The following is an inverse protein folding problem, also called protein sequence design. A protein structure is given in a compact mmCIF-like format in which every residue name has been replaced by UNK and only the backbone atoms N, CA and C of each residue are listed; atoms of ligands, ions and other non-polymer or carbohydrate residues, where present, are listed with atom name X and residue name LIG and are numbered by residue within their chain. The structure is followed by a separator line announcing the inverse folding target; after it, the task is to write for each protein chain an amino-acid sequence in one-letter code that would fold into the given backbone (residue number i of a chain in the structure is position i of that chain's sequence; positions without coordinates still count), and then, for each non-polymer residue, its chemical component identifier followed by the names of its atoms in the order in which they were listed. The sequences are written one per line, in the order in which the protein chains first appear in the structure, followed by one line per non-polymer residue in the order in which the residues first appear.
data_IF_209122782227
#
_entry.id   IF_209122782227
#
_cell.length_a   1.000
_cell.length_b   1.000
_cell.length_c   1.000
_cell.angle_alpha   90.00
_cell.angle_beta   90.00
_cell.angle_gamma   90.00
#
_symmetry.space_group_name_H-M   'P 1'
#
loop_
_entity.id
_entity.type
_entity.pdbx_description
1 polymer ?
#
# COMPACT_ATOMS: atom_id res chain seq x y z
N UNK A 1 -54.53 -51.84 13.60
CA UNK A 1 -53.19 -52.65 13.42
C UNK A 1 -52.45 -51.93 12.73
N UNK A 2 -51.41 -51.56 13.46
CA UNK A 2 -50.33 -50.56 12.62
C UNK A 2 -49.91 -51.64 10.99
N UNK A 3 -50.13 -51.71 9.37
CA UNK A 3 -50.03 -52.00 8.82
C UNK A 3 -48.13 -51.78 8.05
N UNK A 4 -47.40 -52.84 8.64
CA UNK A 4 -45.87 -51.81 7.94
C UNK A 4 -45.44 -51.43 6.18
N UNK A 5 -46.18 -52.43 5.74
CA UNK A 5 -46.28 -52.72 4.53
C UNK A 5 -46.85 -51.14 3.41
N UNK A 6 -47.99 -50.48 4.43
CA UNK A 6 -48.75 -49.35 3.82
C UNK A 6 -47.49 -48.45 3.53
N UNK A 7 -46.55 -48.13 4.97
CA UNK A 7 -45.75 -46.87 4.26
C UNK A 7 -44.52 -47.20 3.40
N UNK A 8 -44.36 -48.42 2.95
CA UNK A 8 -43.29 -48.94 1.58
C UNK A 8 -44.21 -48.64 0.25
N UNK A 9 -45.29 -47.75 0.21
CA UNK A 9 -46.07 -47.84 -0.88
C UNK A 9 -46.12 -46.26 -1.77
N UNK A 10 -46.17 -45.34 0.03
CA UNK A 10 -46.30 -43.98 -0.17
C UNK A 10 -44.48 -43.33 0.26
N UNK A 11 -43.12 -44.29 0.06
CA UNK A 11 -41.89 -43.46 0.15
C UNK A 11 -41.54 -43.06 -0.75
N UNK A 12 -41.85 -42.80 -1.58
CA UNK A 12 -41.75 -41.99 -2.88
C UNK A 12 -42.02 -40.16 -2.71
N UNK A 13 -43.70 -40.57 -2.32
CA UNK A 13 -44.25 -39.13 -2.15
C UNK A 13 -44.05 -38.67 -1.17
N UNK A 14 -43.66 -38.93 0.19
CA UNK A 14 -43.08 -38.71 1.02
C UNK A 14 -41.70 -37.88 1.03
N UNK A 15 -40.89 -38.75 0.32
CA UNK A 15 -39.41 -37.87 -0.15
C UNK A 15 -39.70 -36.86 -1.19
N UNK A 16 -40.82 -36.57 -1.61
CA UNK A 16 -41.48 -35.43 -2.63
C UNK A 16 -41.45 -34.27 -1.86
N UNK A 17 -42.05 -34.46 -0.57
CA UNK A 17 -42.83 -33.37 -0.07
C UNK A 17 -41.31 -32.41 1.21
N UNK A 18 -39.95 -33.20 1.17
CA UNK A 18 -38.97 -32.66 1.25
C UNK A 18 -38.28 -31.65 0.79
N UNK A 19 -37.76 -30.37 1.30
CA UNK A 19 -37.65 -29.49 -0.10
C UNK A 19 -35.86 -29.46 -0.05
N UNK A 20 -35.49 -30.20 0.67
CA UNK A 20 -33.69 -30.85 0.25
C UNK A 20 -34.14 -32.14 -0.60
N UNK A 21 -32.59 -32.07 -2.03
CA UNK A 21 -32.69 -33.22 -3.00
C UNK A 21 -32.27 -34.56 -2.00
N UNK A 22 -32.93 -36.07 -1.98
CA UNK A 22 -32.30 -36.59 -1.69
C UNK A 22 -32.78 -37.82 -3.03
N UNK A 23 -30.92 -38.59 -2.53
CA UNK A 23 -30.56 -39.80 -3.24
C UNK A 23 -30.37 -41.12 -2.30
N UNK A 24 -31.05 -42.10 -2.53
CA UNK A 24 -30.68 -43.01 -1.89
C UNK A 24 -30.00 -44.30 -2.48
N UNK A 25 -28.76 -44.49 -2.03
CA UNK A 25 -27.81 -45.70 -2.89
C UNK A 25 -28.05 -47.03 -2.05
N UNK A 26 -27.84 -48.18 -2.78
CA UNK A 26 -27.91 -49.58 -1.76
C UNK A 26 -26.31 -49.17 -1.85
N UNK A 27 -25.62 -50.47 -1.33
CA UNK A 27 -24.32 -50.75 -0.76
C UNK A 27 -23.19 -50.74 -1.94
N UNK A 28 -23.57 -50.98 -3.36
CA UNK A 28 -22.91 -51.11 -4.23
C UNK A 28 -22.60 -49.71 -5.43
N UNK A 29 -23.70 -49.15 -3.95
CA UNK A 29 -23.68 -47.46 -4.96
C UNK A 29 -24.75 -47.52 -6.73
N UNK A 30 -26.12 -47.91 -6.22
CA UNK A 30 -26.93 -47.94 -7.22
C UNK A 30 -27.92 -47.27 -6.73
N UNK A 31 -28.52 -46.14 -7.50
CA UNK A 31 -29.63 -45.47 -7.30
C UNK A 31 -30.43 -46.00 -7.30
N UNK A 32 -31.37 -46.10 -5.86
CA UNK A 32 -32.54 -47.15 -5.40
C UNK A 32 -34.01 -46.03 -5.68
N UNK A 33 -33.19 -44.65 -5.00
CA UNK A 33 -34.80 -43.78 -5.21
C UNK A 33 -33.78 -42.34 -5.14
N UNK A 34 -34.19 -41.29 -6.01
CA UNK A 34 -34.74 -39.86 -5.94
C UNK A 34 -35.82 -39.12 -5.64
N UNK A 35 -35.87 -37.96 -5.14
CA UNK A 35 -36.42 -37.11 -5.16
C UNK A 35 -36.91 -36.19 -6.01
N UNK A 36 -37.86 -35.76 -6.55
CA UNK A 36 -38.28 -34.76 -7.75
C UNK A 36 -37.20 -33.74 -7.13
N UNK A 37 -36.75 -33.12 -5.99
CA UNK A 37 -36.07 -31.87 -6.09
C UNK A 37 -34.25 -32.75 -6.52
N UNK A 38 -34.08 -33.60 -6.24
CA UNK A 38 -32.99 -34.08 -6.81
C UNK A 38 -33.25 -33.94 -8.33
N UNK A 39 -33.98 -34.01 -8.72
CA UNK A 39 -34.25 -33.63 -10.69
C UNK A 39 -34.35 -32.56 -10.84
N UNK A 40 -34.78 -31.51 -10.30
CA UNK A 40 -34.49 -29.83 -10.47
C UNK A 40 -33.33 -29.88 -10.61
N UNK A 41 -32.51 -30.18 -9.01
CA UNK A 41 -31.31 -29.36 -8.70
C UNK A 41 -29.82 -29.40 -9.73
N UNK A 42 -29.94 -31.08 -10.06
CA UNK A 42 -29.22 -31.67 -10.89
C UNK A 42 -29.24 -31.15 -12.79
N UNK A 43 -30.64 -31.34 -13.19
CA UNK A 43 -31.06 -31.42 -14.12
C UNK A 43 -31.27 -32.77 -14.80
N UNK A 44 -30.88 -33.92 -14.26
CA UNK A 44 -30.78 -35.31 -14.32
C UNK A 44 -32.05 -35.63 -14.44
N UNK A 45 -33.02 -36.53 -14.87
CA UNK A 45 -34.07 -37.09 -14.88
C UNK A 45 -33.74 -38.20 -13.86
N UNK A 46 -35.24 -38.91 -13.47
CA UNK A 46 -35.73 -39.81 -12.05
C UNK A 46 -35.09 -41.08 -12.85
N UNK A 47 -36.23 -41.42 -14.27
CA UNK A 47 -35.74 -42.61 -14.66
C UNK A 47 -34.39 -42.79 -15.27
N UNK A 48 -33.80 -41.70 -15.17
CA UNK A 48 -31.89 -41.69 -15.72
C UNK A 48 -31.29 -42.23 -14.58
N UNK A 49 -31.46 -41.78 -13.41
CA UNK A 49 -30.80 -41.67 -12.11
C UNK A 49 -31.13 -43.28 -11.45
N UNK A 50 -32.60 -43.48 -11.45
CA UNK A 50 -32.55 -44.70 -10.92
C UNK A 50 -32.09 -46.23 -11.82
N UNK A 51 -31.21 -46.89 -10.74
CA UNK A 51 -30.67 -48.03 -11.78
C UNK A 51 -29.39 -47.96 -11.97
N UNK A 52 -28.90 -46.53 -12.02
CA UNK A 52 -27.53 -46.22 -12.51
C UNK A 52 -26.34 -46.57 -11.20
N UNK A 53 -25.49 -46.41 -11.12
CA UNK A 53 -24.40 -46.29 -10.63
C UNK A 53 -23.72 -45.36 -10.02
N UNK A 54 -23.95 -44.46 -9.04
CA UNK A 54 -23.76 -43.14 -9.07
C UNK A 54 -21.87 -42.99 -8.99
N UNK A 55 -21.06 -44.12 -9.07
CA UNK A 55 -19.77 -43.68 -9.12
C UNK A 55 -19.45 -43.56 -10.56
N UNK A 56 -20.24 -44.19 -11.79
CA UNK A 56 -20.06 -43.54 -13.14
C UNK A 56 -20.64 -42.07 -13.81
N UNK A 57 -21.92 -41.50 -12.54
CA UNK A 57 -21.37 -40.01 -13.08
C UNK A 57 -20.43 -38.99 -13.01
N UNK A 58 -19.44 -39.45 -11.56
CA UNK A 58 -18.19 -39.19 -11.40
C UNK A 58 -17.23 -39.35 -12.66
N UNK A 59 -17.08 -40.34 -13.31
CA UNK A 59 -16.56 -40.90 -14.45
C UNK A 59 -16.83 -40.03 -15.67
N UNK A 60 -17.69 -39.76 -15.95
CA UNK A 60 -18.69 -38.48 -16.80
C UNK A 60 -18.41 -37.03 -16.74
N UNK A 61 -18.24 -37.34 -15.83
CA UNK A 61 -18.03 -35.44 -14.91
C UNK A 61 -19.54 -34.60 -14.60
N UNK A 62 -20.26 -35.37 -14.51
CA UNK A 62 -21.53 -35.17 -13.96
C UNK A 62 -21.44 -34.97 -12.69
N UNK A 63 -20.81 -35.30 -11.74
CA UNK A 63 -20.66 -35.32 -10.65
C UNK A 63 -18.90 -34.87 -10.16
N UNK A 64 -19.30 -34.02 -9.20
CA UNK A 64 -17.53 -33.80 -8.60
C UNK A 64 -17.15 -35.08 -7.90
N UNK A 65 -17.78 -35.35 -6.67
CA UNK A 65 -17.88 -36.23 -5.67
C UNK A 65 -19.01 -37.04 -5.05
N UNK A 66 -18.37 -38.51 -4.71
CA UNK A 66 -19.55 -38.86 -4.46
C UNK A 66 -19.47 -39.80 -3.00
N UNK A 67 -20.19 -39.97 -2.19
CA UNK A 67 -20.03 -40.67 -0.91
C UNK A 67 -20.65 -42.13 -0.37
N UNK A 68 -21.26 -41.97 -1.04
CA UNK A 68 -21.32 -43.77 -0.98
C UNK A 68 -20.50 -44.79 -0.76
N UNK A 69 -18.99 -44.56 -1.24
CA UNK A 69 -17.62 -45.89 -1.01
C UNK A 69 -17.83 -45.74 0.27
N UNK A 70 -17.50 -44.23 0.79
CA UNK A 70 -16.64 -43.65 2.04
C UNK A 70 -17.51 -44.30 3.13
N UNK A 71 -18.87 -44.22 3.08
CA UNK A 71 -19.69 -44.18 4.05
C UNK A 71 -20.16 -45.58 4.06
N UNK A 72 -20.00 -46.16 3.10
CA UNK A 72 -20.40 -47.89 3.24
C UNK A 72 -18.70 -48.77 4.24
N UNK A 73 -17.56 -47.78 3.81
CA UNK A 73 -16.14 -48.27 4.40
C UNK A 73 -16.59 -48.05 5.78
N UNK A 74 -16.37 -46.65 6.10
CA UNK A 74 -16.75 -46.03 7.59
C UNK A 74 -17.46 -46.62 8.10
N UNK A 75 -19.08 -46.53 7.36
CA UNK A 75 -20.02 -46.59 8.66
C UNK A 75 -20.50 -45.93 9.12
N UNK A 76 -19.96 -44.44 8.87
CA UNK A 76 -20.01 -43.14 9.46
C UNK A 76 -21.04 -42.45 8.61
N UNK A 77 -21.49 -41.00 9.18
CA UNK A 77 -21.36 -39.53 8.11
C UNK A 77 -20.66 -38.95 7.64
N UNK A 78 -20.64 -38.64 6.32
CA UNK A 78 -19.82 -37.97 5.59
C UNK A 78 -20.54 -36.95 4.97
N UNK A 79 -19.93 -36.12 4.87
CA UNK A 79 -19.91 -34.11 4.28
C UNK A 79 -19.23 -33.86 3.13
N UNK A 80 -19.63 -33.58 2.11
CA UNK A 80 -18.77 -32.87 1.41
C UNK A 80 -19.65 -32.01 0.65
N UNK A 81 -18.81 -30.83 -0.35
CA UNK A 81 -19.41 -29.79 -1.02
C UNK A 81 -19.18 -30.03 -2.79
N UNK A 82 -19.84 -29.92 -3.58
CA UNK A 82 -20.13 -29.91 -4.89
C UNK A 82 -20.38 -29.24 -5.52
N UNK A 83 -19.47 -28.92 -6.61
CA UNK A 83 -19.86 -28.11 -7.69
C UNK A 83 -20.37 -28.71 -9.29
N UNK A 84 -21.44 -28.27 -9.15
CA UNK A 84 -22.38 -29.08 -10.44
C UNK A 84 -22.34 -28.28 -11.92
N UNK A 85 -21.82 -29.23 -13.23
CA UNK A 85 -21.79 -28.01 -14.12
C UNK A 85 -22.60 -26.73 -14.91
N UNK A 86 -23.65 -26.45 -14.10
CA UNK A 86 -24.97 -25.74 -14.02
C UNK A 86 -24.44 -24.64 -13.30
N UNK A 87 -23.15 -24.78 -12.54
CA UNK A 87 -22.62 -23.41 -11.93
C UNK A 87 -23.43 -23.30 -9.93
N UNK A 88 -24.03 -24.13 -9.75
CA UNK A 88 -24.17 -24.82 -8.38
C UNK A 88 -23.73 -25.61 -7.62
N UNK A 89 -23.70 -24.61 -6.40
CA UNK A 89 -22.75 -24.97 -5.22
C UNK A 89 -23.82 -25.92 -4.38
N UNK A 90 -23.28 -27.12 -4.08
CA UNK A 90 -24.40 -28.16 -3.17
C UNK A 90 -23.67 -28.73 -2.15
N UNK A 91 -24.08 -28.90 -1.58
CA UNK A 91 -23.49 -28.99 0.31
C UNK A 91 -24.26 -30.92 0.19
N UNK A 92 -23.62 -31.93 0.33
CA UNK A 92 -24.29 -33.03 0.64
C UNK A 92 -23.94 -33.22 2.10
N UNK A 93 -24.64 -33.89 2.25
CA UNK A 93 -24.62 -34.79 3.84
C UNK A 93 -25.07 -36.08 3.48
N UNK A 94 -24.34 -37.41 3.43
CA UNK A 94 -24.96 -38.55 3.38
C UNK A 94 -24.64 -39.57 4.79
N UNK A 95 -25.53 -40.12 4.80
CA UNK A 95 -26.23 -40.83 6.19
C UNK A 95 -26.10 -42.55 5.84
N UNK A 96 -25.07 -43.45 6.78
CA UNK A 96 -25.51 -44.72 6.64
C UNK A 96 -26.67 -45.30 7.11
N UNK A 97 -27.73 -46.46 6.51
CA UNK A 97 -28.66 -46.83 7.07
C UNK A 97 -27.72 -48.67 6.93
N UNK A 98 -28.06 -48.76 8.47
CA UNK A 98 -28.07 -49.99 8.65
C UNK A 98 -28.63 -51.25 8.71
N UNK A 99 -28.47 -52.20 8.32
CA UNK A 99 -29.35 -53.49 8.60
C UNK A 99 -29.51 -53.88 9.93
N UNK A 100 -29.71 -55.54 9.97
CA UNK A 100 -30.40 -55.58 11.54
C UNK A 100 -29.08 -56.36 11.96
N UNK A 101 -27.86 -56.49 10.90
CA UNK A 101 -26.26 -57.21 11.45
C UNK A 101 -25.83 -56.18 11.63
N UNK A 102 -25.72 -54.79 11.44
CA UNK A 102 -25.47 -53.52 11.53
C UNK A 102 -23.99 -53.06 10.54
N UNK A 103 -24.34 -53.65 9.47
CA UNK A 103 -23.80 -53.53 8.00
C UNK A 103 -24.73 -52.41 6.99
N UNK A 104 -23.80 -51.27 6.78
CA UNK A 104 -24.75 -50.36 5.50
C UNK A 104 -25.49 -51.34 4.44
N UNK A 105 -26.76 -51.21 4.91
CA UNK A 105 -27.72 -51.57 3.66
C UNK A 105 -27.94 -50.37 2.58
N UNK A 106 -27.87 -49.39 2.97
CA UNK A 106 -28.30 -48.25 2.04
C UNK A 106 -27.20 -46.92 2.77
N UNK A 107 -26.81 -46.10 1.69
CA UNK A 107 -27.17 -44.50 2.05
C UNK A 107 -27.91 -43.65 1.82
N UNK A 108 -28.16 -42.79 2.56
CA UNK A 108 -28.96 -41.63 1.80
C UNK A 108 -28.29 -39.93 2.34
N UNK A 109 -28.41 -39.98 0.83
CA UNK A 109 -27.45 -38.30 0.71
C UNK A 109 -28.52 -37.41 0.74
N UNK A 110 -28.78 -36.20 1.41
CA UNK A 110 -29.20 -35.05 1.72
C UNK A 110 -28.44 -34.21 0.93
N UNK A 111 -29.05 -33.17 -0.25
CA UNK A 111 -28.21 -32.54 -1.06
C UNK A 111 -29.16 -30.94 -0.74
N UNK A 112 -28.31 -30.06 -0.56
CA UNK A 112 -28.98 -28.73 -0.21
C UNK A 112 -27.98 -28.09 -1.50
N UNK A 113 -28.99 -27.07 -1.80
CA UNK A 113 -28.51 -25.81 -3.11
C UNK A 113 -28.34 -25.03 -1.73
N UNK A 114 -26.77 -24.46 -1.92
CA UNK A 114 -25.98 -23.54 -0.91
C UNK A 114 -25.32 -22.01 -1.67
N UNK A 115 -25.56 -22.28 -3.01
CA UNK A 115 -24.96 -21.05 -4.24
C UNK A 115 -25.23 -19.71 -3.19
N UNK A 116 -26.41 -19.18 -3.35
CA UNK A 116 -26.30 -17.91 -3.06
C UNK A 116 -25.79 -17.62 -1.40
N UNK A 117 -26.03 -18.73 -0.65
CA UNK A 117 -25.27 -18.36 0.64
C UNK A 117 -23.35 -18.77 0.23
N UNK A 118 -22.97 -19.33 -0.65
CA UNK A 118 -21.70 -19.00 -1.04
C UNK A 118 -21.29 -18.25 -1.56
N UNK A 119 -21.98 -17.11 -2.45
CA UNK A 119 -21.84 -16.07 -3.33
C UNK A 119 -21.96 -15.16 -2.04
N UNK A 120 -23.14 -15.05 -1.24
CA UNK A 120 -23.31 -13.73 0.34
C UNK A 120 -21.98 -13.87 1.08
N UNK A 121 -21.30 -15.12 1.03
CA UNK A 121 -20.65 -15.10 2.23
C UNK A 121 -19.49 -14.50 1.19
N UNK A 122 -19.06 -14.74 0.22
CA UNK A 122 -17.74 -14.47 -0.85
C UNK A 122 -17.96 -12.90 -1.01
N UNK A 123 -18.84 -12.20 -0.87
CA UNK A 123 -19.42 -10.77 -1.07
C UNK A 123 -18.83 -10.07 0.03
N UNK A 124 -19.09 -10.74 1.24
CA UNK A 124 -19.02 -10.45 2.98
C UNK A 124 -17.24 -10.51 3.10
N UNK A 125 -16.74 -11.45 2.28
CA UNK A 125 -15.26 -11.70 3.03
C UNK A 125 -14.84 -10.61 1.93
N UNK A 126 -15.38 -10.11 0.89
CA UNK A 126 -14.51 -9.48 -0.31
C UNK A 126 -14.71 -7.86 0.71
N UNK A 127 -15.79 -7.73 0.98
CA UNK A 127 -16.01 -6.43 1.50
C UNK A 127 -15.10 -6.50 2.81
N UNK A 128 -15.04 -7.68 3.80
CA UNK A 128 -14.47 -7.68 4.78
C UNK A 128 -12.78 -7.26 4.59
N UNK A 129 -12.24 -8.02 3.42
CA UNK A 129 -10.96 -7.09 2.85
C UNK A 129 -10.60 -6.14 2.27
N UNK A 130 -11.60 -5.46 1.68
CA UNK A 130 -11.66 -4.37 1.31
C UNK A 130 -11.50 -3.29 2.48
N UNK A 131 -12.50 -3.64 3.63
CA UNK A 131 -12.43 -3.16 4.92
C UNK A 131 -11.07 -3.07 5.79
N UNK A 132 -10.25 -4.22 5.74
CA UNK A 132 -9.30 -4.56 6.72
C UNK A 132 -8.03 -3.77 5.76
N UNK A 133 -8.09 -4.02 4.43
CA UNK A 133 -7.12 -2.76 3.37
C UNK A 133 -8.11 -1.33 3.43
N UNK A 134 -8.58 -1.07 3.69
CA UNK A 134 -9.45 0.53 4.30
C UNK A 134 -8.74 0.66 5.48
N UNK A 135 -8.86 0.20 7.00
CA UNK A 135 -8.26 -0.31 8.09
C UNK A 135 -6.51 0.32 8.06
N UNK A 136 -6.34 -0.69 7.38
CA UNK A 136 -4.37 -0.91 7.67
C UNK A 136 -4.17 0.73 6.85
N UNK A 137 -4.83 0.35 5.51
CA UNK A 137 -4.44 2.08 4.92
C UNK A 137 -5.15 3.11 5.60
N UNK A 138 -6.13 3.41 6.79
CA UNK A 138 -6.53 4.26 7.63
C UNK A 138 -5.48 3.93 8.45
N UNK A 139 -5.50 2.89 9.12
CA UNK A 139 -4.55 2.52 10.55
C UNK A 139 -2.95 3.37 10.69
N UNK A 140 -2.12 2.60 9.31
CA UNK A 140 -1.49 3.78 8.79
C UNK A 140 -1.49 5.34 8.63
N UNK A 141 -2.84 5.59 8.66
CA UNK A 141 -3.14 7.12 8.50
C UNK A 141 -3.35 7.86 9.92
N UNK A 142 -3.66 6.99 10.62
CA UNK A 142 -4.15 7.47 12.47
C UNK A 142 -3.13 7.73 12.90
N UNK A 143 -1.45 7.50 12.54
CA UNK A 143 -0.54 7.52 13.07
C UNK A 143 -0.17 9.32 12.54
N UNK A 144 -0.61 9.74 11.42
CA UNK A 144 -0.92 11.48 11.33
C UNK A 144 -1.68 12.42 11.84
N UNK A 145 -2.24 12.05 13.24
CA UNK A 145 -2.91 13.03 13.36
C UNK A 145 -2.46 12.26 15.63
N UNK A 146 -1.60 11.74 15.75
CA UNK A 146 -0.98 11.80 16.84
C UNK A 146 -0.27 12.74 17.85
N UNK A 147 0.27 14.08 16.98
CA UNK A 147 0.48 15.31 17.31
C UNK A 147 0.12 16.63 17.02
N UNK A 148 -0.36 17.47 18.14
CA UNK A 148 -1.02 18.39 18.16
C UNK A 148 -0.31 19.14 16.78
N UNK A 149 -1.03 19.79 15.96
CA UNK A 149 -0.57 20.45 14.73
C UNK A 149 0.25 22.09 15.47
N UNK A 150 1.78 21.92 14.87
CA UNK A 150 2.72 23.40 16.02
C UNK A 150 2.95 24.06 14.44
N UNK A 151 2.42 25.22 14.26
CA UNK A 151 2.51 26.29 13.51
C UNK A 151 3.15 27.19 14.02
N UNK A 152 4.68 27.24 14.24
CA UNK A 152 4.80 29.10 14.86
C UNK A 152 5.56 29.86 13.55
N UNK A 153 5.72 29.39 12.93
CA UNK A 153 6.37 30.10 11.77
C UNK A 153 5.25 31.02 10.87
N UNK A 154 5.27 32.11 10.39
CA UNK A 154 4.54 33.24 9.64
C UNK A 154 4.38 32.47 8.14
N UNK A 155 5.33 31.38 8.12
CA UNK A 155 4.95 31.23 6.48
C UNK A 155 4.41 29.67 6.59
N UNK A 156 4.54 29.02 7.86
CA UNK A 156 3.27 27.76 7.98
C UNK A 156 1.84 28.04 8.13
N UNK A 157 1.86 29.27 8.79
CA UNK A 157 0.99 30.07 9.09
C UNK A 157 -0.04 30.31 7.94
N UNK A 158 0.52 31.20 6.65
CA UNK A 158 0.16 31.49 5.80
C UNK A 158 -0.20 30.56 4.42
N UNK A 159 0.60 29.40 4.51
CA UNK A 159 0.33 28.09 4.16
C UNK A 159 -1.16 27.34 4.25
N UNK A 160 -1.01 27.05 6.02
CA UNK A 160 -2.45 26.51 5.84
C UNK A 160 -3.43 27.22 5.80
N UNK A 161 -3.23 28.70 5.98
CA UNK A 161 -4.64 29.85 5.51
C UNK A 161 -5.00 29.36 4.29
N UNK A 162 -4.23 29.70 3.28
CA UNK A 162 -4.11 28.96 1.67
C UNK A 162 -4.43 27.46 1.63
N UNK A 163 -3.88 26.79 2.19
CA UNK A 163 -4.42 25.26 2.42
C UNK A 163 -6.20 24.98 2.37
N UNK A 164 -6.27 26.26 3.84
CA UNK A 164 -7.87 26.20 4.26
C UNK A 164 -9.08 26.99 3.11
N UNK A 165 -8.20 28.08 2.55
CA UNK A 165 -9.31 28.88 1.74
C UNK A 165 -9.33 27.44 0.39
N UNK A 166 -8.00 26.75 0.22
CA UNK A 166 -8.50 25.57 -0.88
C UNK A 166 -9.70 24.47 -1.07
N UNK A 167 -9.52 24.51 0.50
CA UNK A 167 -10.12 23.38 1.07
C UNK A 167 -11.69 23.26 0.72
N UNK A 168 -12.33 24.33 0.62
CA UNK A 168 -13.45 24.70 0.64
C UNK A 168 -13.66 24.85 -0.87
N UNK A 169 -12.74 24.21 -1.82
CA UNK A 169 -13.35 23.76 -3.40
C UNK A 169 -13.31 22.51 -3.76
N UNK A 170 -13.81 22.25 -4.69
CA UNK A 170 -13.12 20.62 -5.22
C UNK A 170 -11.82 20.59 -6.09
N UNK A 171 -11.56 21.85 -6.10
CA UNK A 171 -9.72 21.64 -6.82
C UNK A 171 -9.16 20.96 -6.51
N UNK A 172 -8.22 20.34 -7.61
CA UNK A 172 -7.02 19.37 -7.61
C UNK A 172 -5.82 20.07 -6.86
N UNK A 173 -5.50 19.87 -5.81
CA UNK A 173 -4.03 20.07 -5.08
C UNK A 173 -2.75 19.62 -5.54
N UNK A 174 -1.70 20.36 -6.06
CA UNK A 174 -0.47 19.90 -6.07
C UNK A 174 0.75 20.28 -4.74
N UNK A 175 0.74 19.58 -3.97
CA UNK A 175 1.91 19.88 -2.83
C UNK A 175 3.13 19.78 -3.53
N UNK A 176 4.08 20.69 -3.55
CA UNK A 176 5.75 20.74 -3.62
C UNK A 176 6.59 20.63 -2.28
N UNK A 177 7.87 19.49 -1.99
CA UNK A 177 8.05 19.93 -1.13
C UNK A 177 9.36 18.76 -0.83
N UNK A 178 10.46 19.32 -0.12
CA UNK A 178 11.51 17.64 0.12
C UNK A 178 10.30 16.73 0.54
N UNK A 179 10.87 15.70 0.85
CA UNK A 179 10.63 14.23 1.27
C UNK A 179 11.39 14.71 2.93
N UNK A 180 9.61 14.59 3.70
CA UNK A 180 9.67 14.54 5.07
C UNK A 180 9.17 16.03 5.60
N UNK A 181 8.76 16.65 4.78
CA UNK A 181 8.41 18.06 5.17
C UNK A 181 7.00 18.13 5.64
N UNK A 182 6.34 16.76 5.53
CA UNK A 182 4.95 17.29 6.04
C UNK A 182 3.67 17.08 5.11
N UNK A 183 3.94 16.87 3.90
CA UNK A 183 2.87 16.95 2.74
C UNK A 183 1.51 16.21 3.03
N UNK A 184 1.64 15.19 4.03
CA UNK A 184 0.64 14.10 4.22
C UNK A 184 -0.22 14.87 5.39
N UNK A 185 0.69 15.61 6.06
CA UNK A 185 -0.39 15.90 7.36
C UNK A 185 -0.96 17.44 6.38
N UNK A 186 -0.25 18.70 5.20
CA UNK A 186 -1.07 19.66 4.97
C UNK A 186 -1.91 18.97 3.82
N UNK A 187 -1.94 17.45 3.18
CA UNK A 187 -3.17 16.75 2.42
C UNK A 187 -4.70 16.54 3.52
N UNK A 188 -4.19 16.08 4.55
CA UNK A 188 -4.73 15.57 5.33
C UNK A 188 -5.75 16.72 6.12
N UNK A 189 -5.25 17.85 6.29
CA UNK A 189 -5.83 19.39 6.52
C UNK A 189 -7.16 19.87 5.98
N UNK A 190 -6.13 19.79 4.24
CA UNK A 190 -6.72 20.26 3.29
C UNK A 190 -8.79 19.16 3.26
N UNK A 191 -8.46 17.90 3.58
CA UNK A 191 -9.53 16.88 3.73
C UNK A 191 -10.55 17.41 4.83
N UNK A 192 -9.81 17.72 5.84
CA UNK A 192 -10.80 17.92 7.01
C UNK A 192 -11.66 19.56 7.46
N UNK A 193 -10.63 20.13 6.41
CA UNK A 193 -11.67 21.60 6.41
C UNK A 193 -12.05 21.66 4.78
N UNK A 194 -12.28 20.58 4.55
CA UNK A 194 -13.44 20.15 3.12
C UNK A 194 -14.68 20.17 2.88
N UNK A 195 -15.41 20.29 2.18
CA UNK A 195 -16.79 19.79 1.96
C UNK A 195 -16.98 18.37 2.31
N UNK A 196 -16.09 17.32 2.19
CA UNK A 196 -15.50 15.55 2.17
C UNK A 196 -14.97 15.29 3.26
N UNK A 197 -15.16 16.19 4.50
CA UNK A 197 -14.19 15.79 5.59
C UNK A 197 -14.61 14.23 6.43
N UNK A 198 -16.12 13.91 6.07
CA UNK A 198 -16.88 12.88 7.31
C UNK A 198 -16.25 11.44 6.01
N UNK A 199 -16.13 11.98 4.19
CA UNK A 199 -16.02 10.90 3.25
C UNK A 199 -14.84 10.34 3.61
N UNK A 200 -14.20 9.27 2.93
CA UNK A 200 -12.96 8.63 2.73
C UNK A 200 -11.78 9.28 2.78
N UNK A 201 -10.58 9.79 3.21
CA UNK A 201 -9.72 9.65 2.98
C UNK A 201 -8.49 8.54 2.75
N UNK A 202 -8.59 8.13 1.18
CA UNK A 202 -7.51 7.44 0.89
C UNK A 202 -6.26 7.70 0.24
N UNK A 203 -5.15 7.74 1.33
CA UNK A 203 -3.91 7.54 0.38
C UNK A 203 -3.23 6.58 -0.19
N UNK A 204 -2.07 6.88 -1.24
CA UNK A 204 -1.55 5.94 -2.22
C UNK A 204 -0.61 6.61 -2.41
N UNK A 205 1.10 5.55 -1.50
CA UNK A 205 2.33 5.83 -2.19
C UNK A 205 2.86 4.91 -3.55
N UNK A 206 2.61 6.20 -4.50
CA UNK A 206 2.92 5.90 -5.82
C UNK A 206 4.42 5.10 -5.96
N UNK A 207 5.25 5.53 -4.73
CA UNK A 207 6.81 4.59 -4.92
C UNK A 207 6.94 3.69 -4.58
N UNK A 208 5.90 3.17 -3.50
CA UNK A 208 5.95 2.10 -2.22
C UNK A 208 5.40 0.86 -3.39
N UNK A 209 4.40 0.78 -4.24
CA UNK A 209 3.98 0.00 -4.73
C UNK A 209 4.26 0.04 -5.95
N UNK A 210 4.95 -2.13 -6.06
CA UNK A 210 5.42 -2.63 -7.22
C UNK A 210 4.82 -1.87 -8.28
N UNK A 211 5.67 -1.53 -9.63
CA UNK A 211 4.98 -1.14 -11.37
C UNK A 211 3.92 -1.98 -11.72
N UNK A 212 4.44 -4.02 -11.38
CA UNK A 212 3.36 -4.41 -11.95
C UNK A 212 2.24 -4.62 -11.38
N UNK A 213 1.66 -3.79 -10.13
CA UNK A 213 1.01 -3.95 -9.18
C UNK A 213 -0.09 -2.83 -9.30
N UNK A 214 0.85 -1.47 -9.35
CA UNK A 214 0.05 -0.28 -9.22
C UNK A 214 -1.41 -0.05 -10.01
N UNK A 215 -1.34 -0.92 -11.26
CA UNK A 215 -2.26 -0.85 -12.04
C UNK A 215 -3.74 -1.27 -11.30
N UNK A 216 -3.57 -2.22 -11.38
CA UNK A 216 -4.91 -3.52 -10.19
C UNK A 216 -5.02 -2.54 -8.86
N UNK A 217 -4.05 -2.36 -8.05
CA UNK A 217 -4.26 -1.80 -7.13
C UNK A 217 -5.57 -0.05 -7.21
N UNK A 218 -4.84 0.45 -8.09
CA UNK A 218 -5.11 1.81 -8.44
C UNK A 218 -6.46 1.77 -8.76
N UNK A 219 -6.49 1.34 -9.61
CA UNK A 219 -7.84 1.01 -11.00
C UNK A 219 -8.58 0.13 -10.72
N UNK A 220 -8.02 -1.21 -10.42
CA UNK A 220 -9.21 -2.42 -9.71
C UNK A 220 -9.48 -3.47 -11.24
N UNK A 221 -9.76 -4.44 -11.24
CA UNK A 221 -9.91 -5.34 -12.20
C UNK A 221 -10.74 -6.03 -12.15
N UNK A 222 -11.33 -6.82 -13.37
CA UNK A 222 -12.67 -7.53 -13.51
C UNK A 222 -12.25 -9.19 -12.86
N UNK A 223 -13.21 -9.98 -12.99
CA UNK A 223 -13.21 -11.44 -13.09
C UNK A 223 -12.37 -11.68 -14.31
N UNK A 224 -11.00 -12.49 -13.82
CA UNK A 224 -10.32 -13.51 -15.12
C UNK A 224 -9.79 -12.60 -16.14
N UNK A 225 -9.22 -11.50 -15.65
CA UNK A 225 -8.35 -10.18 -16.41
C UNK A 225 -6.97 -10.80 -16.52
N UNK A 226 -6.57 -11.57 -16.00
CA UNK A 226 -4.97 -12.02 -15.81
C UNK A 226 -4.98 -13.60 -14.77
N UNK A 227 -3.64 -14.39 -15.37
CA UNK A 227 -3.62 -15.75 -14.21
C UNK A 227 -3.81 -14.98 -12.77
N UNK A 228 -4.36 -15.80 -12.14
CA UNK A 228 -4.44 -15.42 -10.35
C UNK A 228 -5.62 -14.55 -10.10
N UNK A 229 -6.29 -13.70 -10.87
CA UNK A 229 -7.17 -12.67 -10.75
C UNK A 229 -8.20 -13.21 -9.77
N UNK A 230 -8.55 -12.97 -9.38
CA UNK A 230 -10.17 -12.94 -8.11
C UNK A 230 -10.87 -13.22 -9.39
N UNK A 231 -11.94 -14.36 -8.65
CA UNK A 231 -13.55 -14.74 -9.69
C UNK A 231 -14.03 -13.44 -9.40
N UNK A 232 -14.14 -12.65 -8.21
CA UNK A 232 -15.18 -11.66 -8.17
C UNK A 232 -14.43 -10.51 -8.72
N UNK A 233 -13.35 -10.07 -9.08
CA UNK A 233 -12.52 -9.24 -9.48
C UNK A 233 -12.12 -8.32 -8.27
N UNK A 234 -11.74 -6.90 -8.30
CA UNK A 234 -11.23 -6.11 -7.06
C UNK A 234 -11.42 -4.44 -7.60
N UNK A 235 -12.22 -3.69 -6.56
CA UNK A 235 -12.56 -2.56 -6.61
C UNK A 235 -10.86 -1.61 -6.58
N UNK A 236 -10.62 -0.66 -7.49
CA UNK A 236 -9.29 -0.05 -7.40
C UNK A 236 -9.64 1.28 -6.15
N UNK A 237 -8.54 1.95 -5.82
CA UNK A 237 -8.49 2.77 -5.08
C UNK A 237 -8.79 3.66 -5.52
N UNK A 238 -9.53 4.49 -6.33
CA UNK A 238 -9.49 5.40 -7.02
C UNK A 238 -11.19 5.44 -6.93
N UNK A 239 -12.06 4.15 -7.27
CA UNK A 239 -13.50 3.41 -7.00
C UNK A 239 -13.30 3.81 -5.47
N UNK A 240 -12.80 3.15 -4.59
CA UNK A 240 -12.35 3.26 -3.10
C UNK A 240 -12.73 4.69 -2.21
N UNK A 241 -11.98 5.85 -3.34
CA UNK A 241 -12.05 7.34 -2.57
C UNK A 241 -13.34 7.71 -3.27
N UNK A 242 -14.51 7.07 -4.15
CA UNK A 242 -15.62 7.67 -4.29
C UNK A 242 -16.54 8.08 -3.14
N UNK A 243 -16.81 9.95 -3.51
CA UNK A 243 -17.45 10.66 -2.58
C UNK A 243 -16.37 11.28 -1.54
N UNK A 244 -14.89 10.75 -1.73
CA UNK A 244 -13.91 11.09 -0.47
C UNK A 244 -12.92 12.22 -1.20
N UNK A 245 -11.70 11.70 -0.70
CA UNK A 245 -10.11 12.76 -1.01
C UNK A 245 -9.30 11.37 -1.79
N UNK A 246 -8.66 11.60 -2.76
CA UNK A 246 -7.74 10.35 -3.16
C UNK A 246 -6.21 11.12 -2.85
N UNK A 247 -5.19 10.84 -1.77
CA UNK A 247 -4.58 11.58 -1.91
C UNK A 247 -3.02 10.92 -2.70
N UNK A 248 -2.47 11.23 -3.64
CA UNK A 248 -1.10 10.36 -4.40
C UNK A 248 0.14 11.06 -3.89
N UNK A 249 0.73 10.26 -3.17
CA UNK A 249 1.89 10.39 -2.47
C UNK A 249 3.15 9.98 -3.84
N UNK A 250 4.17 11.00 -3.35
CA UNK A 250 5.01 10.49 -5.02
C UNK A 250 4.58 10.45 -6.47
N UNK A 251 3.83 11.40 -6.46
CA UNK A 251 3.26 11.25 -8.05
C UNK A 251 3.85 11.59 -9.47
N UNK A 252 5.16 11.74 -8.66
CA UNK A 252 6.42 11.72 -9.83
C UNK A 252 6.83 10.46 -10.08
N UNK A 253 6.70 9.19 -9.31
CA UNK A 253 7.00 8.26 -9.39
C UNK A 253 6.39 7.05 -10.52
N UNK A 254 4.49 7.74 -10.59
CA UNK A 254 3.99 7.15 -11.40
C UNK A 254 4.48 6.49 -12.95
N UNK A 255 4.39 5.26 -13.25
CA UNK A 255 4.80 5.02 -14.91
C UNK A 255 4.09 5.53 -15.65
N UNK A 256 4.23 5.97 -17.24
CA UNK A 256 3.79 6.44 -18.15
C UNK A 256 2.34 6.01 -17.82
N UNK A 257 2.57 4.86 -18.58
CA UNK A 257 0.85 4.18 -18.64
C UNK A 257 -0.04 4.45 -17.67
N UNK A 258 0.47 4.39 -16.60
CA UNK A 258 -0.29 4.98 -15.67
C UNK A 258 -0.71 6.70 -15.15
N UNK A 259 -0.07 7.32 -15.62
CA UNK A 259 0.03 8.81 -15.60
C UNK A 259 -1.52 8.66 -16.95
N UNK A 260 -1.01 8.12 -18.35
CA UNK A 260 -2.37 7.99 -19.05
C UNK A 260 -4.04 7.77 -18.67
N UNK A 261 -3.86 7.04 -17.48
CA UNK A 261 -5.31 6.32 -17.10
C UNK A 261 -5.87 7.15 -15.95
N UNK A 262 -4.60 7.71 -15.20
CA UNK A 262 -5.09 9.10 -13.96
C UNK A 262 -5.84 10.24 -14.94
N UNK A 263 -5.12 10.26 -15.83
CA UNK A 263 -5.29 11.50 -16.70
C UNK A 263 -6.73 11.61 -17.11
N UNK A 264 -7.28 10.54 -17.39
CA UNK A 264 -8.79 10.18 -17.59
C UNK A 264 -9.61 10.30 -16.67
N UNK A 265 -9.11 9.89 -15.39
CA UNK A 265 -10.01 9.89 -14.15
C UNK A 265 -10.06 11.44 -13.96
N UNK A 266 -8.99 12.09 -13.90
CA UNK A 266 -9.14 13.48 -13.78
C UNK A 266 -9.59 14.45 -15.04
N UNK A 267 -9.70 14.09 -15.88
CA UNK A 267 -10.76 14.87 -17.19
C UNK A 267 -12.33 14.28 -17.33
N UNK A 268 -12.43 12.71 -17.32
CA UNK A 268 -13.99 12.39 -17.41
C UNK A 268 -14.53 12.06 -16.14
N UNK A 269 -14.12 12.02 -14.97
CA UNK A 269 -14.14 11.16 -13.99
C UNK A 269 -15.03 10.04 -13.80
N UNK A 270 -14.08 9.44 -14.78
CA UNK A 270 -14.47 7.89 -15.25
C UNK A 270 -13.29 6.71 -14.55
N UNK A 271 -13.12 5.78 -14.37
CA UNK A 271 -12.40 4.81 -13.87
C UNK A 271 -12.18 3.51 -14.98
N UNK A 272 -11.15 2.94 -15.51
CA UNK A 272 -11.70 1.47 -16.10
C UNK A 272 -10.95 0.71 -15.66
N UNK A 273 -11.54 -0.28 -15.31
CA UNK A 273 -10.62 -1.91 -14.44
C UNK A 273 -10.09 -2.25 -15.59
N UNK A 274 -8.89 -3.29 -15.17
CA UNK A 274 -8.56 -3.91 -15.95
C UNK A 274 -8.84 -5.24 -16.83
N UNK A 275 -8.97 -5.00 -17.87
CA UNK A 275 -9.79 -6.20 -18.52
C UNK A 275 -11.56 -6.05 -18.82
N UNK A 276 -11.69 -4.74 -18.43
CA UNK A 276 -12.71 -3.99 -18.27
C UNK A 276 -13.22 -3.04 -19.70
N UNK A 277 -14.35 -2.96 -20.41
CA UNK A 277 -14.67 -2.18 -21.67
C UNK A 277 -15.80 -1.14 -21.35
N UNK A 278 -15.65 -1.05 -20.40
CA UNK A 278 -17.49 0.06 -20.01
C UNK A 278 -16.42 0.93 -18.58
N UNK A 279 -16.17 2.05 -18.58
CA UNK A 279 -15.77 2.59 -17.82
C UNK A 279 -17.16 2.79 -16.39
N UNK A 280 -16.29 3.28 -15.49
CA UNK A 280 -17.32 3.36 -14.28
C UNK A 280 -17.20 4.90 -13.99
N UNK A 281 -18.22 5.43 -13.13
CA UNK A 281 -17.88 6.85 -13.18
C UNK A 281 -17.32 7.12 -11.38
N UNK A 282 -16.77 7.98 -10.97
CA UNK A 282 -16.40 8.23 -10.15
C UNK A 282 -16.31 9.85 -9.37
N UNK A 283 -16.53 9.87 -8.14
CA UNK A 283 -16.64 11.32 -8.00
C UNK A 283 -15.82 11.23 -6.41
N UNK A 284 -14.51 12.06 -6.91
CA UNK A 284 -13.47 12.07 -6.35
C UNK A 284 -12.24 13.14 -6.23
N UNK A 285 -11.85 14.17 -4.70
CA UNK A 285 -11.26 14.51 -4.89
C UNK A 285 -10.00 14.35 -4.89
N UNK A 286 -8.86 15.02 -5.62
CA UNK A 286 -7.49 14.29 -5.62
C UNK A 286 -6.39 15.93 -5.33
N UNK A 287 -5.62 15.30 -4.17
CA UNK A 287 -4.48 16.00 -3.94
C UNK A 287 -3.30 15.09 -3.93
N UNK A 288 -2.14 15.41 -4.92
CA UNK A 288 -0.60 14.90 -5.23
C UNK A 288 0.07 15.75 -4.29
N UNK A 289 1.00 14.77 -4.32
CA UNK A 289 2.20 15.04 -3.52
C UNK A 289 3.54 14.81 -4.37
N UNK A 290 4.33 15.61 -4.57
CA UNK A 290 5.68 14.89 -4.76
C UNK A 290 6.93 16.10 -4.51
N UNK A 291 7.79 15.28 -3.86
CA UNK A 291 9.62 16.08 -4.33
C UNK A 291 10.27 16.40 -5.67
N UNK A 292 9.84 16.18 -6.60
CA UNK A 292 10.18 16.27 -8.13
C UNK A 292 9.95 17.82 -8.19
N UNK A 293 10.98 17.77 -9.17
CA UNK A 293 10.39 19.32 -10.30
C UNK A 293 9.87 18.76 -11.46
N UNK A 294 8.36 18.77 -10.99
CA UNK A 294 7.48 17.94 -12.51
C UNK A 294 7.51 18.49 -13.91
N UNK A 295 8.09 19.72 -13.81
CA UNK A 295 8.96 20.64 -15.22
C UNK A 295 10.08 20.09 -15.62
N UNK A 296 11.18 19.37 -14.57
CA UNK A 296 12.06 18.61 -15.61
C UNK A 296 11.45 17.15 -15.90
N UNK A 297 10.57 16.86 -15.50
CA UNK A 297 10.25 15.58 -15.57
C UNK A 297 9.57 15.21 -16.87
N UNK A 298 8.96 16.67 -16.75
CA UNK A 298 7.86 16.42 -18.40
C UNK A 298 9.36 16.80 -19.71
N UNK A 299 9.82 17.92 -18.89
CA UNK A 299 11.17 18.36 -20.05
C UNK A 299 11.61 17.02 -20.66
N UNK A 300 12.25 16.09 -19.67
CA UNK A 300 12.87 14.38 -19.71
C UNK A 300 12.09 13.50 -20.39
N UNK A 301 10.57 13.62 -20.58
CA UNK A 301 9.57 12.79 -21.13
C UNK A 301 8.98 11.64 -20.16
N UNK A 302 9.99 12.15 -19.27
CA UNK A 302 9.27 10.74 -18.21
C UNK A 302 7.96 11.39 -17.16
N UNK A 303 7.10 12.34 -17.31
CA UNK A 303 6.14 12.75 -16.58
C UNK A 303 5.31 13.48 -18.24
N UNK A 304 3.72 13.30 -17.92
CA UNK A 304 3.28 13.91 -19.34
C UNK A 304 2.90 15.23 -18.98
N UNK A 305 2.97 15.78 -19.78
CA UNK A 305 2.61 17.34 -19.92
C UNK A 305 1.35 17.72 -19.95
N UNK A 306 0.56 16.90 -20.36
CA UNK A 306 -1.49 17.29 -20.18
C UNK A 306 -1.47 16.95 -18.86
N UNK A 307 -1.01 15.25 -17.63
CA UNK A 307 -1.31 15.58 -16.30
C UNK A 307 -0.65 16.60 -15.89
N UNK A 308 0.04 17.48 -16.09
CA UNK A 308 1.29 18.07 -15.22
C UNK A 308 0.16 19.53 -15.08
N UNK A 309 -0.34 19.76 -16.28
CA UNK A 309 -0.95 21.04 -16.43
C UNK A 309 -2.56 20.78 -15.80
N UNK A 310 -3.24 19.44 -15.62
CA UNK A 310 -4.45 19.22 -14.99
C UNK A 310 -4.75 19.11 -13.40
N UNK A 311 -2.63 18.27 -12.80
CA UNK A 311 -2.67 18.69 -11.47
C UNK A 311 -2.52 20.20 -11.34
N UNK A 312 -1.74 21.31 -11.75
CA UNK A 312 -1.05 22.36 -11.59
C UNK A 312 -2.45 23.21 -11.14
N UNK A 313 -2.96 23.20 -10.56
CA UNK A 313 -4.67 23.97 -10.37
C UNK A 313 -4.58 24.55 -9.51
N UNK A 314 -3.93 24.10 -7.94
CA UNK A 314 -3.42 25.24 -6.92
C UNK A 314 -2.50 24.17 -6.55
N UNK A 315 -1.78 24.95 -6.10
CA UNK A 315 0.01 24.38 -5.91
C UNK A 315 0.14 24.99 -4.39
N UNK A 316 0.98 24.26 -3.97
CA UNK A 316 1.18 24.82 -2.20
C UNK A 316 2.57 24.28 -1.97
N UNK A 317 3.55 24.93 -1.86
CA UNK A 317 5.06 24.64 -1.75
C UNK A 317 5.53 24.58 0.06
N UNK A 318 5.86 23.59 0.37
CA UNK A 318 5.83 23.20 1.64
C UNK A 318 7.23 23.72 2.29
N UNK A 319 7.85 24.40 2.69
CA UNK A 319 9.06 25.05 2.83
C UNK A 319 9.66 23.64 3.71
N UNK A 320 11.18 23.56 3.71
CA UNK A 320 11.77 22.57 4.62
C UNK A 320 12.01 23.19 5.58
N UNK A 321 12.38 22.48 6.52
CA UNK A 321 12.46 22.96 7.99
C UNK A 321 13.32 23.81 8.62
N UNK A 322 14.78 23.71 7.78
CA UNK A 322 15.89 24.83 8.12
C UNK A 322 15.55 25.91 7.70
N UNK A 323 14.06 26.43 6.85
CA UNK A 323 13.98 27.76 6.35
C UNK A 323 12.50 27.94 7.16
N UNK A 324 12.21 27.26 8.01
CA UNK A 324 11.07 27.64 9.54
C UNK A 324 11.87 27.05 10.82
N UNK A 325 13.18 27.43 11.28
CA UNK A 325 13.62 27.41 12.63
C UNK A 325 13.14 27.52 13.74
N UNK A 326 12.20 28.29 13.70
CA UNK A 326 10.98 28.70 14.98
C UNK A 326 10.33 27.65 15.22
N UNK A 327 9.81 27.05 14.08
CA UNK A 327 8.76 25.22 14.49
C UNK A 327 10.10 24.28 14.51
N UNK A 328 10.95 24.03 14.89
CA UNK A 328 11.86 22.86 14.96
C UNK A 328 11.78 22.34 17.01
N UNK A 329 11.74 23.46 17.73
CA UNK A 329 11.94 23.26 19.21
C UNK A 329 10.19 23.08 19.17
N UNK A 330 8.94 23.69 19.24
CA UNK A 330 7.97 23.20 19.49
C UNK A 330 7.51 22.13 18.52
N UNK A 331 8.19 21.20 17.19
CA UNK A 331 7.99 20.31 17.15
C UNK A 331 8.66 18.83 17.76
N UNK A 332 9.91 19.76 18.09
CA UNK A 332 10.75 18.71 18.80
C UNK A 332 10.16 18.08 19.98
N UNK A 333 9.40 19.35 21.16
CA UNK A 333 8.94 19.13 22.15
C UNK A 333 7.43 18.47 22.01
N UNK A 334 6.90 18.52 20.64
CA UNK A 334 5.58 17.88 20.73
C UNK A 334 5.75 16.45 20.74
N UNK A 335 6.76 16.19 20.04
CA UNK A 335 7.35 14.22 19.80
C UNK A 335 8.26 14.10 20.94
N UNK A 336 8.73 14.73 22.08
CA UNK A 336 9.41 14.03 23.28
C UNK A 336 8.08 13.76 24.25
N UNK A 337 7.13 14.79 23.73
CA UNK A 337 5.86 14.38 25.12
C UNK A 337 4.76 13.15 24.45
N UNK A 338 5.04 13.47 23.18
CA UNK A 338 4.40 12.28 22.46
C UNK A 338 4.72 10.59 22.80
N UNK A 339 6.03 10.84 22.50
CA UNK A 339 7.07 9.51 22.49
C UNK A 339 7.38 9.02 24.19
N UNK A 340 7.07 10.28 25.31
CA UNK A 340 7.53 10.13 26.10
C UNK A 340 6.58 9.28 26.89
N UNK A 341 5.00 9.93 26.88
CA UNK A 341 4.36 9.00 27.19
C UNK A 341 3.56 7.72 26.05
N UNK A 342 4.16 7.41 25.34
CA UNK A 342 4.23 5.94 24.29
C UNK A 342 5.47 4.97 24.74
N UNK A 343 6.47 5.32 25.77
CA UNK A 343 7.09 4.58 26.12
C UNK A 343 8.22 4.97 27.65
N UNK A 344 6.36 5.45 28.35
CA UNK A 344 6.76 5.81 29.56
C UNK A 344 7.71 6.58 30.42
N UNK A 345 8.41 7.57 29.52
CA UNK A 345 9.84 7.88 29.94
C UNK A 345 9.32 9.59 30.30
N UNK A 346 10.01 10.10 30.96
CA UNK A 346 9.60 11.70 31.10
C UNK A 346 11.96 12.09 30.76
N UNK A 347 11.61 12.97 29.42
CA UNK A 347 12.68 13.39 28.76
C UNK A 347 13.04 15.00 28.19
N UNK A 348 13.89 15.43 29.05
CA UNK A 348 13.85 17.10 28.79
C UNK A 348 15.38 17.29 28.03
N UNK A 349 15.13 18.23 27.34
CA UNK A 349 16.49 18.54 26.76
C UNK A 349 16.57 19.42 27.77
N UNK A 350 18.56 19.57 27.48
CA UNK A 350 18.90 21.05 27.83
C UNK A 350 19.44 22.45 27.06
N UNK A 351 19.87 23.67 27.72
CA UNK A 351 19.40 24.57 26.74
C UNK A 351 20.77 24.50 25.38
N UNK A 352 21.70 23.97 25.61
CA UNK A 352 22.90 23.40 24.74
C UNK A 352 21.76 22.69 23.62
N UNK A 353 21.26 21.64 24.00
CA UNK A 353 21.33 20.68 23.01
C UNK A 353 20.16 21.25 22.16
N UNK A 354 18.55 22.42 22.93
CA UNK A 354 17.95 22.94 22.39
C UNK A 354 18.70 23.68 20.92
N UNK A 355 20.25 24.29 21.42
CA UNK A 355 20.61 25.31 20.60
C UNK A 355 21.03 24.71 19.21
N UNK A 356 22.04 23.40 19.80
CA UNK A 356 21.87 21.94 18.29
C UNK A 356 21.02 21.60 17.57
N UNK A 357 19.72 21.68 17.80
CA UNK A 357 18.81 21.44 17.23
C UNK A 357 18.45 22.19 16.21
N UNK A 358 18.33 23.52 16.54
CA UNK A 358 17.69 24.69 16.32
C UNK A 358 18.98 25.32 15.00
N UNK A 359 20.27 24.82 15.38
CA UNK A 359 21.14 25.69 14.50
C UNK A 359 21.34 23.79 12.94
N UNK A 360 20.80 22.91 13.59
CA UNK A 360 21.32 21.78 12.59
C UNK A 360 20.33 21.56 11.05
N UNK A 361 20.63 21.45 9.96
CA UNK A 361 20.07 21.87 8.43
C UNK A 361 18.49 21.14 8.35
N UNK A 362 18.45 20.10 8.69
CA UNK A 362 17.39 18.69 8.80
C UNK A 362 17.39 18.48 7.18
N UNK A 363 18.29 17.63 6.58
CA UNK A 363 18.05 17.45 5.62
C UNK A 363 17.48 16.37 5.45
N UNK A 364 16.71 15.68 6.14
CA UNK A 364 15.35 14.66 5.90
C UNK A 364 13.93 15.15 6.55
N UNK A 365 14.33 16.41 6.86
CA UNK A 365 12.82 17.83 7.46
C UNK A 365 12.55 16.87 9.11
N UNK A 366 11.20 17.58 8.99
CA UNK A 366 10.57 16.64 10.24
C UNK A 366 10.64 14.94 10.51
N UNK A 367 10.68 14.30 9.68
CA UNK A 367 11.00 12.99 9.50
C UNK A 367 12.19 12.82 10.38
N UNK A 368 13.35 13.59 9.74
CA UNK A 368 14.49 13.16 10.26
C UNK A 368 14.54 13.59 11.98
N UNK A 369 13.60 14.84 12.59
CA UNK A 369 13.76 15.20 13.66
C UNK A 369 12.96 14.04 14.59
N UNK A 370 11.19 13.75 14.37
CA UNK A 370 11.07 12.80 14.57
C UNK A 370 11.78 11.34 15.25
N UNK A 371 12.40 11.06 14.08
CA UNK A 371 13.29 10.01 14.26
C UNK A 371 14.16 9.73 15.52
N UNK A 372 14.52 10.95 15.68
CA UNK A 372 15.79 11.20 16.60
C UNK A 372 15.37 11.62 17.39
N UNK A 373 14.39 12.53 18.07
CA UNK A 373 13.53 12.47 19.35
C UNK A 373 13.11 11.03 19.42
N UNK A 374 12.38 10.34 18.57
CA UNK A 374 11.90 8.71 18.77
C UNK A 374 13.14 8.06 19.23
N UNK A 375 14.72 8.07 19.11
CA UNK A 375 15.79 7.55 19.50
C UNK A 375 16.42 7.92 20.58
N UNK A 376 16.07 9.60 21.10
CA UNK A 376 16.51 9.59 22.34
C UNK A 376 15.92 9.54 23.36
N UNK A 377 14.18 9.50 23.16
CA UNK A 377 13.32 8.80 24.07
C UNK A 377 13.77 7.68 24.64
N UNK A 378 13.72 6.66 23.45
CA UNK A 378 14.06 5.67 23.87
C UNK A 378 15.54 4.91 24.94
N UNK A 379 16.61 5.77 24.84
CA UNK A 379 18.20 5.51 24.82
C UNK A 379 18.68 6.67 26.24
N UNK A 380 17.55 7.49 26.00
CA UNK A 380 17.80 8.35 27.32
C UNK A 380 17.81 7.83 28.53
N UNK A 381 18.75 7.06 29.26
CA UNK A 381 18.73 6.77 30.65
C UNK A 381 19.04 7.82 32.08
N UNK A 382 18.91 9.18 31.54
CA UNK A 382 18.72 9.86 32.96
C UNK A 382 17.68 11.05 32.93
N UNK A 383 16.75 10.90 32.10
CA UNK A 383 15.95 12.07 31.72
C UNK A 383 16.35 13.21 30.88
N UNK A 384 17.57 13.36 30.88
CA UNK A 384 17.88 14.68 30.41
C UNK A 384 18.70 14.52 29.19
N UNK A 385 18.90 14.88 27.86
CA UNK A 385 19.51 15.34 26.74
C UNK A 385 20.23 15.70 26.56
N UNK A 386 21.41 15.96 26.36
CA UNK A 386 22.17 17.10 26.41
C UNK A 386 23.29 16.81 25.32
N UNK A 387 24.31 17.93 25.01
CA UNK A 387 25.06 17.95 23.51
C UNK A 387 25.70 16.53 23.31
N UNK A 388 25.87 15.89 24.12
CA UNK A 388 26.43 14.53 23.98
C UNK A 388 25.65 13.10 23.26
N UNK A 389 24.63 13.36 23.65
CA UNK A 389 23.45 12.63 23.44
C UNK A 389 23.07 12.79 21.59
N UNK A 390 23.18 13.95 21.68
CA UNK A 390 23.32 14.55 20.22
C UNK A 390 24.55 14.30 19.13
N UNK A 391 25.28 13.98 19.56
CA UNK A 391 26.74 13.18 18.82
C UNK A 391 26.66 13.00 17.15
N UNK A 392 25.27 12.40 17.05
CA UNK A 392 24.83 11.69 15.85
C UNK A 392 24.25 12.64 14.96
N UNK A 393 23.86 14.02 15.60
CA UNK A 393 24.05 15.12 14.80
C UNK A 393 24.53 15.29 13.99
N UNK A 394 26.05 14.94 13.57
CA UNK A 394 27.35 15.30 13.13
C UNK A 394 26.21 15.82 11.28
N UNK A 395 26.44 17.43 11.06
CA UNK A 395 26.40 17.31 9.52
C UNK A 395 26.69 16.28 9.01
N UNK A 396 25.89 14.77 8.08
CA UNK A 396 26.36 14.28 6.93
C UNK A 396 27.20 15.90 6.19
N UNK A 397 28.62 14.92 6.03
CA UNK A 397 29.30 15.80 4.97
C UNK A 397 27.99 16.20 3.76
N UNK A 398 27.86 17.17 3.30
CA UNK A 398 27.00 17.19 2.08
C UNK A 398 27.16 15.79 1.22
N UNK A 399 26.54 15.43 1.11
CA UNK A 399 26.23 14.24 -0.08
C UNK A 399 26.70 15.14 -1.29
N UNK A 400 28.44 14.43 -1.67
CA UNK A 400 28.84 15.05 -2.40
C UNK A 400 27.87 14.10 -3.81
N UNK A 401 26.72 14.74 -4.26
CA UNK A 401 25.90 14.89 -5.33
C UNK A 401 27.48 15.17 -6.40
N UNK A 402 28.32 14.56 -7.00
CA UNK A 402 30.12 14.57 -7.64
C UNK A 402 29.65 15.91 -8.56
N UNK A 403 29.65 17.03 -8.07
CA UNK A 403 30.11 18.39 -8.40
C UNK A 403 30.26 18.73 -6.95
N UNK A 404 31.70 19.33 -7.48
CA UNK A 404 32.73 19.83 -5.77
C UNK A 404 32.16 20.91 -6.38
N UNK A 405 31.36 21.64 -6.24
CA UNK A 405 31.50 23.53 -5.86
C UNK A 405 32.26 23.82 -4.49
N UNK A 406 33.86 23.81 -5.46
CA UNK A 406 34.70 24.60 -4.70
C UNK A 406 34.28 25.94 -4.60
N UNK A 407 33.64 26.83 -3.13
CA UNK A 407 33.39 28.69 -3.03
C UNK A 407 35.13 28.81 -3.58
N UNK A 408 34.96 29.78 -4.64
CA UNK A 408 36.24 30.52 -4.62
C UNK A 408 36.44 31.43 -4.39
N UNK A 409 37.69 31.86 -4.44
CA UNK A 409 38.19 32.56 -3.39
C UNK A 409 37.84 33.98 -3.78
N UNK A 410 37.32 35.05 -2.98
CA UNK A 410 37.18 36.16 -3.27
C UNK A 410 37.73 36.62 -3.91
N UNK A 411 37.12 37.63 -5.15
CA UNK A 411 38.06 38.04 -6.69
C UNK A 411 38.43 39.31 -5.91
N UNK A 412 37.82 39.81 -5.00
CA UNK A 412 38.00 41.59 -4.71
C UNK A 412 39.51 42.32 -4.09
N UNK A 413 40.00 43.06 -5.23
CA UNK A 413 41.61 43.52 -4.58
C UNK A 413 42.79 42.56 -5.24
N UNK A 414 42.24 41.03 -5.37
CA UNK A 414 43.58 39.76 -5.70
C UNK A 414 43.71 40.21 -7.16
N UNK A 415 44.98 39.46 -7.43
CA UNK A 415 45.60 39.53 -8.86
C UNK A 415 44.94 37.52 -9.03
N UNK A 416 44.91 37.56 -10.58
CA UNK A 416 44.56 36.39 -11.45
C UNK A 416 45.70 35.17 -10.63
N UNK A 417 46.74 35.27 -11.06
CA UNK A 417 47.98 34.50 -10.21
C UNK A 417 47.51 34.48 -9.02
N UNK A 418 47.32 34.85 -8.09
CA UNK A 418 46.82 35.05 -6.42
C UNK A 418 45.75 33.83 -6.37
N UNK A 419 44.96 33.60 -7.19
CA UNK A 419 43.65 33.43 -6.89
C UNK A 419 43.88 31.86 -7.82
N UNK A 420 44.64 31.80 -8.59
CA UNK A 420 44.96 30.48 -9.13
C UNK A 420 45.88 29.94 -8.26
N UNK A 421 46.51 30.42 -7.82
CA UNK A 421 48.12 29.55 -6.56
C UNK A 421 46.94 28.92 -5.31
N UNK A 422 45.75 29.66 -5.26
CA UNK A 422 45.19 29.56 -3.94
C UNK A 422 44.43 28.32 -4.25
N UNK A 423 43.58 28.18 -5.43
CA UNK A 423 42.92 26.82 -6.18
C UNK A 423 43.81 25.86 -6.45
N UNK A 424 44.88 26.19 -6.95
CA UNK A 424 45.84 24.94 -6.87
C UNK A 424 46.39 24.30 -6.13
N UNK A 425 46.53 25.11 -4.77
CA UNK A 425 46.69 24.81 -3.77
C UNK A 425 46.01 23.90 -2.76
N UNK A 426 44.57 24.04 -3.04
CA UNK A 426 43.58 23.50 -1.95
C UNK A 426 43.26 22.26 -2.77
N UNK A 427 43.18 22.24 -4.29
CA UNK A 427 43.08 21.30 -4.99
C UNK A 427 44.22 19.76 -4.70
N UNK A 428 46.03 20.42 -4.59
CA UNK A 428 46.96 19.28 -4.44
C UNK A 428 46.46 18.61 -3.18
N UNK A 429 46.47 19.70 -1.99
CA UNK A 429 45.83 19.41 -0.31
C UNK A 429 44.93 18.12 -0.59
N UNK A 430 43.24 18.18 -1.12
CA UNK A 430 42.32 17.86 -0.91
C UNK A 430 42.57 16.56 -2.11
N UNK A 431 43.51 16.12 -2.94
CA UNK A 431 43.63 15.09 -3.99
C UNK A 431 44.99 14.33 -2.80
N UNK A 432 46.18 14.86 -2.02
CA UNK A 432 46.39 13.93 -1.63
C UNK A 432 46.29 13.52 -0.55
N UNK A 433 45.00 14.27 0.40
CA UNK A 433 44.20 13.75 1.30
C UNK A 433 43.26 12.48 0.73
N UNK A 434 42.88 12.62 -0.45
CA UNK A 434 42.06 11.12 -1.00
C UNK A 434 43.05 10.45 -1.54
N UNK A 435 44.16 10.29 -2.20
CA UNK A 435 45.04 9.37 -2.63
C UNK A 435 45.79 8.58 -2.28
N UNK A 436 46.37 9.71 -1.03
CA UNK A 436 47.24 8.87 0.04
C UNK A 436 48.78 9.01 -0.71
N UNK A 437 48.77 9.05 -1.85
CA UNK A 437 50.16 9.32 -2.30
C UNK A 437 50.24 9.77 -3.74
N UNK A 438 51.82 10.62 -3.80
CA UNK A 438 52.36 11.65 -5.22
C UNK A 438 52.23 10.55 -6.44
N UNK A 439 52.47 9.57 -6.08
CA UNK A 439 52.47 8.41 -7.63
C UNK A 439 51.15 8.49 -8.06
N UNK A 440 49.85 8.28 -6.93
CA UNK A 440 48.34 7.83 -7.83
C UNK A 440 48.27 9.48 -8.03
N UNK A 441 48.34 10.40 -7.55
CA UNK A 441 48.16 11.66 -7.78
C UNK A 441 48.56 12.33 -9.00
N UNK A 442 49.76 11.42 -9.29
CA UNK A 442 50.38 12.57 -10.67
C UNK A 442 49.61 11.45 -11.77
N UNK A 443 49.20 10.47 -11.00
CA UNK A 443 48.63 9.83 -12.32
C UNK A 443 47.02 10.03 -12.44
N UNK A 444 45.96 10.62 -11.72
CA UNK A 444 44.84 11.03 -11.48
C UNK A 444 44.91 12.39 -12.15
N UNK A 445 45.75 13.14 -11.91
CA UNK A 445 45.78 14.45 -12.44
C UNK A 445 46.51 14.79 -14.02
N UNK A 446 47.26 13.99 -14.07
CA UNK A 446 48.20 13.71 -15.99
C UNK A 446 49.26 14.47 -15.62
N UNK A 447 49.95 14.79 -14.56
CA UNK A 447 51.19 15.99 -14.62
C UNK A 447 52.01 14.65 -13.67
N UNK A 448 53.38 15.29 -14.02
CA UNK A 448 54.13 14.56 -13.30
C UNK A 448 54.83 14.63 -12.13
N UNK A 449 55.43 13.35 -12.09
CA UNK A 449 55.33 13.18 -10.76
C UNK A 449 56.25 14.15 -9.92
N UNK A 450 57.73 14.80 -10.72
CA UNK A 450 58.59 15.90 -10.50
C UNK A 450 57.55 17.22 -9.54
N UNK A 451 56.72 17.84 -10.61
CA UNK A 451 55.79 18.74 -10.48
C UNK A 451 54.80 18.84 -9.22
N UNK A 452 54.35 17.51 -8.84
CA UNK A 452 53.57 17.38 -7.78
C UNK A 452 54.65 17.43 -7.04
N UNK A 453 55.43 16.74 -6.93
CA UNK A 453 56.50 16.84 -5.42
C UNK A 453 56.81 18.01 -5.20
N UNK A 454 57.34 19.17 -6.00
CA UNK A 454 57.52 20.13 -5.79
C UNK A 454 56.50 21.20 -5.13
N UNK A 455 55.41 20.81 -5.57
CA UNK A 455 53.70 21.85 -5.22
C UNK A 455 53.56 21.65 -4.10
N UNK A 456 53.74 19.80 -3.53
CA UNK A 456 53.73 20.02 -2.48
C UNK A 456 54.97 20.32 -1.23
N UNK A 457 55.99 19.82 -1.34
CA UNK A 457 57.15 20.44 -0.59
C UNK A 457 56.71 22.13 -0.42
N UNK A 458 55.87 23.14 -1.77
CA UNK A 458 55.91 24.36 -1.20
C UNK A 458 54.62 24.94 -0.55
N UNK A 459 53.63 23.85 -0.47
CA UNK A 459 52.76 23.67 0.59
C UNK A 459 52.72 23.34 1.52
N UNK A 460 53.77 22.18 2.07
CA UNK A 460 54.17 22.70 3.16
C UNK A 460 55.14 23.43 3.93
N UNK A 461 56.27 23.74 3.34
CA UNK A 461 57.12 25.32 3.86
C UNK A 461 55.98 26.37 3.76
N UNK A 462 54.72 26.03 3.69
CA UNK A 462 53.99 27.49 3.75
C UNK A 462 52.83 27.44 5.17
N UNK A 463 53.25 26.16 5.33
CA UNK A 463 52.63 25.46 6.33
C UNK A 463 53.58 25.67 8.34
N UNK A 464 54.27 25.37 8.07
CA UNK A 464 55.50 25.30 8.81
C UNK A 464 56.49 26.78 9.01
N UNK A 465 56.05 27.98 7.92
CA UNK A 465 56.73 29.09 8.40
C UNK A 465 55.89 30.26 8.75
#
# INVERSE_FOLDING_TARGET
MYNPHMLADYVEQLCDTFRDAICVTDREGIVTLVNKRHAELTGISREKMIGSRIQDMVQNGIFDVVLNPRIVETGQKVSSVQNLYNGRTLLLDGHPVKDATGKVAYVVTVIRDITALTELREEITAQRELLETFQNLSSEGVTGNQYPRVVQSPVMQRLYAEASAIAETDATVLLLGETGVGKDVVARHIHRNSLRADAPFIKVDCGSIPENLIETELFGYVPGSFSGASKHGKAGLVEAASSGTLFLDEIGELPMTMQSRLLRVLQDWEVLRVGATVPKKVDVRVVAATNKELEREVAKGTFRSDLYYRLKVAVLNIPPLRSRRVDILPLAQSFFTFYGKKYRKAVNLSDEAKQVLQNHTWPGNVRELENLVQGLVVTCKHGLVGVRDLAGLRPLPPCESGEGHYALPSIEGRSLKSIMKEVETAVIEKGMQRYGSISELSRQFQMDRSTIFRKVKEIEAIKHG
#
